data_IF_844038489054
#
_entry.id   IF_844038489054
#
_cell.length_a   1.000
_cell.length_b   1.000
_cell.length_c   1.000
_cell.angle_alpha   90.00
_cell.angle_beta   90.00
_cell.angle_gamma   90.00
#
_symmetry.space_group_name_H-M   'P 1'
#
loop_
_entity.id
_entity.type
_entity.pdbx_description
1 polymer ?
#
# COMPACT_ATOMS: atom_id res chain seq x y z
N UNK A 1 -6.24 13.25 -11.59
CA UNK A 1 -5.98 12.36 -13.01
C UNK A 1 -5.12 10.78 -11.85
N UNK A 2 -6.21 10.03 -12.67
CA UNK A 2 -5.80 8.34 -11.85
C UNK A 2 -4.64 7.85 -12.67
N UNK A 3 -3.19 8.33 -12.42
CA UNK A 3 -2.43 7.61 -13.06
C UNK A 3 -2.10 6.43 -13.14
N UNK A 4 -3.44 5.25 -14.02
CA UNK A 4 -2.67 4.18 -13.69
C UNK A 4 -1.79 3.85 -15.03
N UNK A 5 -1.04 3.33 -14.62
CA UNK A 5 0.48 2.70 -15.62
C UNK A 5 -0.39 1.36 -16.24
N UNK A 6 -1.39 1.64 -17.69
CA UNK A 6 -1.61 0.39 -18.09
C UNK A 6 -2.92 0.64 -17.90
N UNK A 7 -3.82 1.02 -19.38
CA UNK A 7 -5.55 1.08 -18.70
C UNK A 7 -5.70 -0.83 -19.09
N UNK A 8 -6.57 -0.66 -17.92
CA UNK A 8 -7.50 -2.20 -18.46
C UNK A 8 -8.37 -1.82 -18.02
N UNK A 9 -9.77 -2.01 -18.61
CA UNK A 9 -10.93 -1.69 -18.47
C UNK A 9 -11.72 -2.51 -16.89
N UNK A 10 -11.02 -2.58 -16.29
CA UNK A 10 -11.20 -2.78 -14.53
C UNK A 10 -11.77 -1.40 -13.96
N UNK A 11 -13.23 -1.27 -13.68
CA UNK A 11 -13.74 -0.69 -13.24
C UNK A 11 -13.43 -0.43 -11.59
N UNK A 12 -12.79 0.54 -11.44
CA UNK A 12 -12.47 0.98 -9.53
C UNK A 12 -13.85 1.86 -8.85
N UNK A 13 -13.68 1.39 -7.93
CA UNK A 13 -14.57 2.01 -6.58
C UNK A 13 -14.13 3.24 -6.60
N UNK A 14 -13.05 4.11 -6.69
CA UNK A 14 -12.28 5.15 -7.17
C UNK A 14 -12.73 6.29 -6.36
N UNK A 15 -12.82 5.30 -4.41
CA UNK A 15 -12.92 5.88 -3.16
C UNK A 15 -11.82 6.40 -2.53
N UNK A 16 -10.85 5.50 -2.57
CA UNK A 16 -9.33 6.51 -1.74
C UNK A 16 -8.39 7.17 -2.83
N UNK A 17 -8.08 8.14 -2.28
CA UNK A 17 -7.05 9.48 -3.02
C UNK A 17 -5.72 8.98 -3.13
N UNK A 18 -5.18 7.91 -3.61
CA UNK A 18 -4.60 7.77 -4.27
C UNK A 18 -3.95 7.27 -5.36
N UNK A 19 -2.91 7.54 -5.87
CA UNK A 19 -2.53 6.67 -7.14
C UNK A 19 -1.99 5.32 -7.13
N UNK A 20 -2.32 4.64 -7.67
CA UNK A 20 -1.54 2.95 -8.03
C UNK A 20 -0.88 2.90 -9.24
N UNK A 21 0.37 2.04 -9.13
CA UNK A 21 0.67 1.06 -10.37
C UNK A 21 0.68 -0.21 -10.00
N UNK A 22 0.07 -1.08 -10.70
CA UNK A 22 0.27 -2.68 -11.04
C UNK A 22 1.49 -2.85 -10.84
N UNK A 23 1.89 -4.28 -10.24
CA UNK A 23 2.86 -4.96 -10.38
C UNK A 23 3.97 -3.99 -10.27
N UNK A 24 4.34 -2.80 -9.66
CA UNK A 24 5.38 -2.17 -9.50
C UNK A 24 6.99 -2.33 -9.95
N UNK A 25 6.99 -3.90 -8.83
CA UNK A 25 8.10 -4.22 -8.55
C UNK A 25 8.93 -5.35 -9.53
N UNK A 26 7.61 -5.33 -10.73
CA UNK A 26 8.54 -6.10 -11.93
C UNK A 26 8.30 -7.73 -11.90
N UNK A 27 8.70 -8.15 -13.39
CA UNK A 27 7.95 -9.65 -13.24
C UNK A 27 8.97 -11.23 -13.06
N UNK A 28 10.31 -10.43 -12.11
CA UNK A 28 11.18 -11.70 -12.05
C UNK A 28 11.78 -11.43 -10.68
N UNK A 29 11.06 -10.45 -9.79
CA UNK A 29 11.86 -10.51 -8.56
C UNK A 29 9.92 -10.57 -7.46
N UNK A 30 9.43 -11.98 -7.80
CA UNK A 30 7.83 -11.42 -7.58
C UNK A 30 7.25 -11.98 -5.91
N UNK A 31 8.28 -12.29 -5.68
CA UNK A 31 7.88 -12.30 -3.80
C UNK A 31 8.75 -11.44 -2.81
N UNK A 32 8.87 -10.56 -2.44
CA UNK A 32 9.94 -10.05 -1.22
C UNK A 32 9.76 -9.75 0.03
N UNK A 33 10.05 -9.86 0.78
CA UNK A 33 9.92 -9.07 2.02
C UNK A 33 10.72 -7.73 2.64
N UNK A 34 9.97 -7.08 3.15
CA UNK A 34 10.90 -5.54 2.98
C UNK A 34 10.42 -5.45 4.98
N UNK A 35 11.54 -4.86 6.13
CA UNK A 35 10.84 -4.31 7.08
C UNK A 35 10.29 -2.74 6.59
N UNK A 36 8.85 -2.62 7.61
CA UNK A 36 8.40 -1.31 6.99
C UNK A 36 8.51 -0.53 8.20
N UNK A 37 9.26 0.70 8.38
CA UNK A 37 9.06 1.11 9.94
C UNK A 37 7.87 1.87 9.80
N UNK A 38 7.15 1.81 10.83
CA UNK A 38 5.83 2.30 10.95
C UNK A 38 5.56 3.48 12.53
N UNK A 39 5.18 4.75 12.24
CA UNK A 39 4.43 5.35 13.13
C UNK A 39 4.26 5.11 14.55
N UNK A 40 2.87 4.00 14.45
CA UNK A 40 2.62 3.79 15.12
C UNK A 40 2.60 2.55 15.42
N UNK A 41 3.17 1.61 14.83
CA UNK A 41 3.60 0.18 15.02
C UNK A 41 4.69 -0.58 15.13
N UNK A 42 5.73 0.29 15.35
CA UNK A 42 7.06 0.39 14.80
C UNK A 42 7.87 -0.54 13.51
N UNK A 43 8.53 -1.64 13.67
CA UNK A 43 9.45 -2.26 12.61
C UNK A 43 8.05 -3.46 12.47
N UNK A 44 7.49 -3.47 11.48
CA UNK A 44 6.66 -4.42 10.91
C UNK A 44 7.21 -5.06 9.74
N UNK A 45 7.69 -6.64 9.23
CA UNK A 45 7.52 -7.37 8.57
C UNK A 45 6.79 -7.18 7.28
N UNK A 46 6.97 -7.10 6.55
CA UNK A 46 5.82 -6.98 5.03
C UNK A 46 6.04 -8.31 3.96
N UNK A 47 5.30 -8.54 3.25
CA UNK A 47 5.18 -9.70 2.46
C UNK A 47 4.62 -8.88 1.19
N UNK A 48 5.58 -9.24 -0.17
CA UNK A 48 4.94 -8.06 -1.23
C UNK A 48 4.96 -9.49 -2.48
N UNK A 49 3.64 -9.59 -2.62
CA UNK A 49 3.67 -10.61 -3.90
C UNK A 49 2.47 -10.16 -5.30
N UNK A 50 3.60 -9.78 -6.41
CA UNK A 50 3.27 -9.01 -7.63
C UNK A 50 2.34 -7.73 -6.84
N UNK A 51 3.39 -7.27 -5.87
CA UNK A 51 2.84 -5.64 -5.30
C UNK A 51 2.72 -4.97 -6.24
N UNK A 52 1.20 -4.38 -6.16
CA UNK A 52 1.24 -2.82 -6.40
C UNK A 52 2.22 -2.08 -5.45
N UNK A 53 1.88 -0.62 -6.06
CA UNK A 53 2.91 0.71 -5.63
C UNK A 53 1.92 1.79 -5.18
N UNK A 54 1.31 2.71 -4.11
CA UNK A 54 1.29 3.71 -4.26
C UNK A 54 2.10 4.95 -4.42
N UNK A 55 2.27 5.70 -5.37
CA UNK A 55 3.06 6.29 -5.97
C UNK A 55 2.88 7.61 -5.59
N UNK A 56 1.53 8.30 -5.33
CA UNK A 56 0.90 9.61 -4.93
C UNK A 56 0.05 9.50 -4.14
N UNK A 57 -0.51 10.23 -3.22
CA UNK A 57 -1.64 10.46 -2.09
C UNK A 57 -2.01 11.56 -1.96
N UNK A 58 -3.39 12.40 -1.86
CA UNK A 58 -3.65 13.22 -2.04
C UNK A 58 -4.49 13.60 -0.57
N UNK A 59 -5.44 14.57 -0.68
CA UNK A 59 -6.40 15.08 0.33
C UNK A 59 -6.05 14.53 1.93
N UNK A 60 -6.70 13.85 2.37
CA UNK A 60 -6.71 13.23 3.83
C UNK A 60 -6.14 12.35 4.01
N UNK A 61 -5.40 11.22 2.61
CA UNK A 61 -5.13 9.87 2.90
C UNK A 61 -3.85 10.39 3.29
N UNK A 62 -3.36 9.48 4.35
CA UNK A 62 -1.77 8.77 4.45
C UNK A 62 -1.36 7.88 4.13
N UNK A 63 -0.37 8.08 3.38
CA UNK A 63 0.77 7.48 3.34
C UNK A 63 1.23 6.43 4.33
N UNK A 64 1.61 5.19 4.20
CA UNK A 64 2.44 4.76 5.05
C UNK A 64 3.66 3.83 4.92
N UNK A 65 4.49 3.35 5.32
CA UNK A 65 5.08 2.60 4.83
C UNK A 65 6.05 2.95 3.36
N UNK A 66 7.16 4.04 3.91
CA UNK A 66 7.97 4.94 2.78
C UNK A 66 8.84 3.32 2.50
N UNK A 67 9.03 3.36 1.13
CA UNK A 67 10.08 2.30 -0.09
C UNK A 67 10.52 2.90 -1.08
N UNK A 68 11.84 2.41 -1.12
CA UNK A 68 12.95 2.97 -2.26
C UNK A 68 12.00 2.29 -3.29
N UNK A 69 12.03 2.93 -4.63
CA UNK A 69 11.50 2.23 -5.86
C UNK A 69 12.59 3.26 -7.13
N UNK A 70 13.10 2.24 -7.93
CA UNK A 70 14.04 2.35 -8.77
C UNK A 70 13.23 3.09 -9.64
N UNK A 71 12.20 3.35 -10.11
CA UNK A 71 11.35 3.58 -11.30
C UNK A 71 10.65 4.99 -11.00
N UNK A 72 10.11 5.45 -9.36
CA UNK A 72 9.20 5.64 -9.02
C UNK A 72 9.79 6.68 -8.09
N UNK A 73 11.01 6.72 -7.37
CA UNK A 73 10.95 7.08 -6.31
C UNK A 73 10.89 6.55 -5.16
N UNK A 74 10.76 7.29 -4.17
CA UNK A 74 9.36 6.58 -2.77
C UNK A 74 8.32 6.41 -3.33
N UNK A 75 7.63 5.25 -2.84
CA UNK A 75 6.55 4.09 -2.63
C UNK A 75 6.33 4.05 -1.12
N UNK A 76 4.80 3.96 -0.91
CA UNK A 76 4.10 3.28 -0.02
C UNK A 76 4.09 2.68 0.13
N UNK A 77 3.92 1.49 0.60
CA UNK A 77 3.40 -0.15 1.05
C UNK A 77 1.59 0.23 1.91
N UNK A 78 1.63 0.87 2.23
CA UNK A 78 -0.16 1.35 2.78
C UNK A 78 -0.66 2.87 2.69
N UNK A 79 -1.66 2.62 2.51
CA UNK A 79 -2.56 4.44 2.29
C UNK A 79 -3.55 4.05 3.77
N UNK A 80 -3.93 4.68 4.88
CA UNK A 80 -5.09 4.77 5.53
C UNK A 80 -5.86 6.36 5.01
N UNK A 81 -7.32 6.26 4.67
CA UNK A 81 -7.73 7.52 4.25
C UNK A 81 -9.25 7.42 5.54
N UNK A 82 -9.79 7.84 6.50
CA UNK A 82 -11.01 7.85 7.28
C UNK A 82 -10.65 6.31 7.82
N UNK A 83 -11.72 5.87 7.25
CA UNK A 83 -12.20 4.67 7.87
C UNK A 83 -11.85 3.71 6.78
N UNK A 84 -10.79 3.18 5.54
CA UNK A 84 -10.22 2.54 4.57
C UNK A 84 -8.66 2.07 5.21
N UNK A 85 -8.60 1.08 5.01
CA UNK A 85 -6.92 1.08 5.07
C UNK A 85 -6.38 0.06 3.95
N UNK A 86 -5.56 0.60 2.95
CA UNK A 86 -4.96 -0.16 1.42
C UNK A 86 -3.82 -0.83 1.96
N UNK A 87 -3.26 -1.70 1.69
CA UNK A 87 -1.87 -2.50 1.65
C UNK A 87 -1.32 -2.86 0.09
N UNK A 88 -0.50 -2.63 0.39
CA UNK A 88 0.76 -3.01 -1.14
C UNK A 88 0.78 -4.74 -0.62
N UNK A 89 0.80 -5.12 0.57
CA UNK A 89 1.53 -6.20 0.65
C UNK A 89 0.45 -6.80 1.61
N UNK A 90 0.83 -8.02 1.83
CA UNK A 90 -0.04 -9.12 2.67
C UNK A 90 0.40 -9.00 4.33
N UNK A 91 -0.31 -8.40 4.91
CA UNK A 91 -0.31 -8.53 6.39
C UNK A 91 -0.74 -9.77 6.89
N UNK A 92 -1.38 -10.09 6.34
CA UNK A 92 -2.13 -12.02 7.00
C UNK A 92 -0.79 -12.86 6.82
N UNK A 93 -0.13 -13.11 6.31
CA UNK A 93 1.28 -13.75 5.58
C UNK A 93 2.32 -13.59 6.86
N UNK A 94 2.14 -12.20 7.80
CA UNK A 94 3.45 -11.56 8.67
C UNK A 94 2.91 -10.44 9.35
N UNK A 95 2.11 -9.91 9.96
CA UNK A 95 1.49 -9.29 11.21
C UNK A 95 0.07 -9.02 11.13
N UNK A 96 0.23 -8.80 12.59
CA UNK A 96 -1.79 -8.55 13.13
C UNK A 96 -1.69 -6.61 12.90
N UNK A 97 -0.99 -6.24 13.07
CA UNK A 97 -0.54 -4.84 13.12
C UNK A 97 -1.99 -4.27 12.51
N UNK A 98 -2.08 -4.54 11.11
CA UNK A 98 -3.08 -3.44 9.85
C UNK A 98 -4.31 -4.39 10.04
N UNK A 99 -4.42 -5.50 10.68
CA UNK A 99 -5.64 -6.04 10.96
C UNK A 99 -6.68 -5.21 12.29
N UNK A 100 -5.52 -5.10 13.39
CA UNK A 100 -6.11 -4.84 14.70
C UNK A 100 -6.03 -3.41 14.34
N UNK A 101 -5.26 -2.35 13.21
CA UNK A 101 -5.68 -0.59 13.10
C UNK A 101 -7.31 -0.60 12.29
N UNK A 102 -7.38 -1.83 11.32
CA UNK A 102 -8.64 -1.65 10.78
C UNK A 102 -9.51 -2.08 11.74
N UNK A 103 -9.55 -3.28 13.02
CA UNK A 103 -10.63 -3.18 13.84
C UNK A 103 -11.03 -1.92 14.98
N UNK A 104 -9.75 -1.57 14.90
CA UNK A 104 -9.47 -0.27 15.75
C UNK A 104 -10.61 1.22 15.46
N UNK A 105 -10.19 1.08 13.84
CA UNK A 105 -11.31 2.18 12.86
C UNK A 105 -12.58 1.92 12.89
N UNK A 106 -12.96 0.86 12.76
CA UNK A 106 -14.46 -0.15 12.68
C UNK A 106 -14.97 0.04 13.38
N UNK A 107 -14.30 0.58 14.95
CA UNK A 107 -15.17 0.85 16.19
C UNK A 107 -15.08 2.20 16.10
N UNK A 108 -14.94 2.80 15.79
CA UNK A 108 -15.47 4.83 15.68
C UNK A 108 -16.40 5.02 15.05
#
# INVERSE_FOLDING_TARGET
VDAVVGRTDQPLLGVLEAAVVRNAFGRQRESFEADLQLEDFGRVRAVFIRAPAFVKTWGDAKPLGPLPHGRYGTVYAAVVQRHMVATAFHPELSTTAFHRLMLEIARR
#
